data_IF_493277417098
#
_entry.id   IF_493277417098
#
_cell.length_a   1.000
_cell.length_b   1.000
_cell.length_c   1.000
_cell.angle_alpha   90.00
_cell.angle_beta   90.00
_cell.angle_gamma   90.00
#
_symmetry.space_group_name_H-M   'P 1'
#
loop_
_entity.id
_entity.type
_entity.pdbx_description
1 polymer ?
#
# COMPACT_ATOMS: atom_id res chain seq x y z
N UNK A 1 0.31 5.16 40.40
CA UNK A 1 0.24 4.70 39.40
C UNK A 1 -0.77 5.40 38.35
N UNK A 2 -0.35 6.70 36.99
CA UNK A 2 -1.21 7.25 36.81
C UNK A 2 -1.66 6.50 35.77
N UNK A 3 -3.10 6.58 35.57
CA UNK A 3 -4.04 5.76 34.58
C UNK A 3 -3.23 6.48 32.84
N UNK A 4 -2.60 5.55 32.44
CA UNK A 4 -1.62 6.25 30.70
C UNK A 4 -3.04 5.68 30.24
N UNK A 5 -3.09 6.73 29.46
CA UNK A 5 -5.32 6.40 28.73
C UNK A 5 -4.40 5.22 27.92
N UNK A 6 -5.26 4.43 27.17
CA UNK A 6 -5.23 3.29 26.12
C UNK A 6 -4.67 3.65 25.08
N UNK A 7 -4.64 5.01 24.63
CA UNK A 7 -4.18 5.59 23.31
C UNK A 7 -2.63 5.76 23.92
N UNK A 8 -2.41 5.73 24.88
CA UNK A 8 -0.99 6.41 25.07
C UNK A 8 0.28 4.94 25.53
N UNK A 9 -0.82 3.73 25.71
CA UNK A 9 -0.22 2.30 26.05
C UNK A 9 -0.22 2.05 24.87
N UNK A 10 -1.25 2.05 23.57
CA UNK A 10 -0.95 1.69 22.33
C UNK A 10 -0.31 2.15 21.67
N UNK A 11 0.03 3.50 21.29
CA UNK A 11 1.01 4.09 21.24
C UNK A 11 2.45 4.01 21.10
N UNK A 12 2.96 3.47 22.44
CA UNK A 12 3.91 2.64 23.11
C UNK A 12 4.25 1.83 22.75
N UNK A 13 3.12 0.83 22.47
CA UNK A 13 3.41 -0.48 21.97
C UNK A 13 3.65 -0.51 20.16
N UNK A 14 3.13 0.53 19.33
CA UNK A 14 3.39 1.00 17.86
C UNK A 14 4.37 1.55 17.74
N UNK A 15 5.55 2.11 18.75
CA UNK A 15 6.48 2.62 18.47
C UNK A 15 7.33 1.58 19.16
N UNK A 16 7.25 0.69 19.76
CA UNK A 16 8.26 -0.19 20.35
C UNK A 16 8.25 -1.65 19.27
N UNK A 17 7.31 -1.74 18.36
CA UNK A 17 7.21 -2.57 17.42
C UNK A 17 7.84 -1.71 16.13
N UNK A 18 7.42 -1.36 15.39
CA UNK A 18 8.08 -0.27 14.64
C UNK A 18 9.85 -0.13 15.02
N UNK A 19 9.88 -0.30 16.01
CA UNK A 19 11.78 0.14 16.18
C UNK A 19 12.36 -1.17 16.02
N UNK A 20 11.86 -2.47 16.47
CA UNK A 20 12.11 -3.29 17.05
C UNK A 20 12.14 -4.45 15.43
N UNK A 21 11.23 -3.82 14.73
CA UNK A 21 11.11 -4.02 12.93
C UNK A 21 12.33 -3.32 12.40
N UNK A 22 12.85 -2.03 12.84
CA UNK A 22 13.54 -1.06 12.14
C UNK A 22 13.55 -0.51 11.01
N UNK A 23 11.71 -0.18 11.16
CA UNK A 23 11.22 0.24 9.98
C UNK A 23 11.52 1.57 9.99
N UNK A 24 11.93 2.83 9.18
CA UNK A 24 11.73 3.75 8.79
C UNK A 24 10.34 4.40 9.58
N UNK A 25 9.65 5.14 10.04
CA UNK A 25 8.99 5.66 10.52
C UNK A 25 8.70 6.82 11.11
N UNK A 26 7.71 7.80 10.84
CA UNK A 26 7.55 9.49 11.57
C UNK A 26 6.07 9.50 12.62
N UNK A 27 6.03 10.12 13.46
CA UNK A 27 4.59 10.93 14.23
C UNK A 27 4.40 12.24 14.10
N UNK A 28 3.69 12.54 12.93
CA UNK A 28 3.53 14.18 12.43
C UNK A 28 2.30 14.61 13.40
N UNK A 29 1.59 13.44 14.32
CA UNK A 29 0.61 14.25 15.19
C UNK A 29 0.55 13.08 16.29
N UNK A 30 0.32 13.58 17.93
CA UNK A 30 -0.13 12.27 18.67
C UNK A 30 -1.03 11.36 18.12
N UNK A 31 -0.64 10.38 18.37
CA UNK A 31 -1.07 9.09 17.75
C UNK A 31 -1.50 8.48 16.31
N UNK A 32 -0.54 9.26 15.68
CA UNK A 32 -0.71 9.35 13.97
C UNK A 32 0.84 8.89 13.47
N UNK A 33 1.49 8.00 13.59
CA UNK A 33 2.12 7.32 12.94
C UNK A 33 2.17 6.54 11.53
N UNK A 34 3.10 7.45 10.93
CA UNK A 34 3.57 6.86 9.13
C UNK A 34 4.71 6.07 8.74
N UNK A 35 4.63 4.97 8.42
CA UNK A 35 5.72 3.62 8.31
C UNK A 35 5.91 4.39 6.76
N UNK A 36 7.17 3.38 6.77
CA UNK A 36 7.66 3.29 4.97
C UNK A 36 7.74 1.51 4.83
N UNK A 37 7.35 0.66 4.32
CA UNK A 37 6.95 -0.67 4.30
C UNK A 37 8.22 -0.93 3.10
N UNK A 38 9.09 -1.80 2.78
CA UNK A 38 10.11 -1.89 2.04
C UNK A 38 9.54 -2.95 1.21
N UNK A 39 9.64 -2.71 -0.10
CA UNK A 39 8.61 -3.18 -1.15
C UNK A 39 9.72 -3.93 -2.38
N UNK A 40 9.66 -4.67 -2.89
CA UNK A 40 10.09 -5.16 -4.63
C UNK A 40 9.56 -4.88 -5.60
N UNK A 41 8.71 -4.66 -5.68
CA UNK A 41 7.70 -4.36 -6.76
C UNK A 41 7.75 -3.03 -7.11
N UNK A 42 7.52 -2.29 -5.68
CA UNK A 42 6.94 -1.05 -5.12
C UNK A 42 8.31 -0.36 -4.43
N UNK A 43 8.88 0.56 -4.80
CA UNK A 43 9.98 0.73 -3.95
C UNK A 43 10.03 0.60 -2.45
N UNK A 44 8.55 1.77 -1.78
CA UNK A 44 8.49 1.79 -0.77
C UNK A 44 6.63 2.03 -0.90
N UNK A 45 6.00 1.24 0.12
CA UNK A 45 4.91 1.65 0.26
C UNK A 45 4.66 2.18 1.76
N UNK A 46 3.87 3.45 1.83
CA UNK A 46 3.91 4.49 2.82
C UNK A 46 2.46 4.02 3.69
N UNK A 47 2.60 3.60 5.24
CA UNK A 47 1.66 3.20 5.66
C UNK A 47 1.32 3.86 6.97
N UNK A 48 -0.20 4.51 7.13
CA UNK A 48 -0.68 5.30 7.94
C UNK A 48 -1.40 4.53 8.95
N UNK A 49 -0.85 4.41 10.46
CA UNK A 49 -1.74 4.04 11.35
C UNK A 49 -2.02 5.08 12.55
N UNK A 50 -2.89 5.38 13.01
CA UNK A 50 -4.21 6.50 13.44
C UNK A 50 -4.70 5.60 14.82
N UNK A 51 -4.34 6.38 15.41
CA UNK A 51 -4.96 5.74 16.89
C UNK A 51 -6.06 6.85 17.45
N UNK A 52 -7.28 6.22 17.62
CA UNK A 52 -8.36 7.04 17.93
C UNK A 52 -9.08 6.48 19.35
N UNK A 53 -9.70 7.33 19.74
CA UNK A 53 -10.18 6.67 21.15
C UNK A 53 -10.75 5.53 21.31
N UNK A 54 -11.36 4.59 20.50
CA UNK A 54 -11.74 3.42 20.56
C UNK A 54 -11.33 2.50 19.78
N UNK A 55 -10.22 2.72 18.67
CA UNK A 55 -10.08 2.14 17.17
C UNK A 55 -8.34 2.50 16.26
N UNK A 56 -7.59 1.83 16.18
CA UNK A 56 -6.30 1.85 15.11
C UNK A 56 -7.06 1.92 13.79
N UNK A 57 -6.98 3.17 13.07
CA UNK A 57 -7.19 3.41 11.46
C UNK A 57 -5.67 2.75 10.98
N UNK A 58 -5.91 1.81 10.29
CA UNK A 58 -5.11 1.85 9.16
C UNK A 58 -5.15 2.01 7.37
N UNK A 59 -4.12 3.20 6.84
CA UNK A 59 -4.71 3.66 5.36
C UNK A 59 -3.18 3.40 4.53
N UNK A 60 -2.48 2.37 3.41
CA UNK A 60 -1.67 2.72 3.37
C UNK A 60 -2.22 3.06 1.80
N UNK A 61 -1.66 3.74 0.82
CA UNK A 61 -1.84 4.35 -0.49
C UNK A 61 -1.06 3.09 -1.43
N UNK A 62 -1.76 2.38 -2.53
CA UNK A 62 -1.53 1.10 -3.38
C UNK A 62 -1.05 2.19 -4.55
N UNK A 63 -2.27 2.51 -5.41
CA UNK A 63 -2.07 3.19 -6.38
C UNK A 63 -2.63 4.56 -6.81
N UNK A 64 -2.04 5.19 -8.05
CA UNK A 64 -2.75 6.23 -7.62
C UNK A 64 -4.74 5.84 -8.59
N UNK A 65 -5.17 6.90 -8.94
CA UNK A 65 -6.70 6.84 -10.01
C UNK A 65 -5.75 6.13 -11.59
N UNK A 66 -6.29 4.87 -12.07
CA UNK A 66 -6.10 4.37 -13.07
C UNK A 66 -5.99 4.95 -13.99
N UNK A 67 -5.57 5.09 -15.07
CA UNK A 67 -5.56 6.27 -16.60
C UNK A 67 -6.47 5.63 -17.48
N UNK A 68 -6.80 4.31 -17.18
CA UNK A 68 -8.17 3.57 -17.72
C UNK A 68 -8.53 2.21 -17.45
N UNK A 69 -9.74 1.65 -17.65
CA UNK A 69 -10.04 0.30 -17.73
C UNK A 69 -10.64 0.42 -15.90
N UNK A 70 -11.53 1.36 -15.22
CA UNK A 70 -11.80 1.94 -13.90
C UNK A 70 -12.53 0.22 -13.58
N UNK A 71 -13.42 -0.08 -14.23
CA UNK A 71 -14.31 -1.20 -13.98
C UNK A 71 -13.50 -2.20 -13.85
N UNK A 72 -12.48 -2.71 -14.82
CA UNK A 72 -11.55 -3.97 -14.40
C UNK A 72 -10.73 -3.53 -13.28
N UNK A 73 -10.16 -2.62 -13.12
CA UNK A 73 -9.39 -2.50 -11.92
C UNK A 73 -10.21 -2.88 -10.44
N UNK A 74 -11.73 -2.15 -10.04
CA UNK A 74 -12.63 -2.43 -9.24
C UNK A 74 -12.93 -3.66 -9.25
N UNK A 75 -13.12 -3.83 -10.10
CA UNK A 75 -13.43 -5.87 -9.85
C UNK A 75 -12.43 -6.56 -9.89
N UNK A 76 -11.43 -6.42 -10.20
CA UNK A 76 -10.32 -7.05 -9.54
C UNK A 76 -9.91 -6.78 -8.15
N UNK A 77 -9.65 -5.33 -7.72
CA UNK A 77 -9.72 -5.17 -6.11
C UNK A 77 -10.70 -6.17 -5.20
N UNK A 78 -12.13 -5.79 -5.94
CA UNK A 78 -13.12 -6.22 -4.72
C UNK A 78 -12.88 -8.06 -4.82
N UNK A 79 -12.15 -8.90 -6.02
CA UNK A 79 -11.97 -10.28 -5.64
C UNK A 79 -10.84 -10.22 -4.87
N UNK A 80 -9.98 -9.83 -4.82
CA UNK A 80 -8.45 -9.77 -4.09
C UNK A 80 -9.16 -9.80 -2.51
N UNK A 81 -10.17 -8.74 -2.69
CA UNK A 81 -10.80 -8.82 -0.97
C UNK A 81 -10.45 -10.03 -0.33
N UNK A 82 -11.17 -10.64 -1.17
CA UNK A 82 -11.99 -12.01 -0.67
C UNK A 82 -10.57 -12.96 0.24
N UNK A 83 -9.64 -12.73 -0.06
CA UNK A 83 -8.36 -13.00 0.52
C UNK A 83 -7.41 -12.10 1.44
N UNK A 84 -7.75 -11.17 1.94
CA UNK A 84 -7.23 -10.33 2.40
C UNK A 84 -7.52 -10.41 3.72
N UNK A 85 -6.38 -10.53 5.02
CA UNK A 85 -6.83 -10.47 6.29
C UNK A 85 -6.46 -9.32 7.18
N UNK A 86 -7.71 -8.56 8.07
CA UNK A 86 -7.99 -7.82 8.36
C UNK A 86 -8.03 -5.73 7.45
N UNK A 87 -7.14 -6.13 6.39
CA UNK A 87 -7.65 -4.96 5.53
C UNK A 87 -8.52 -5.35 4.46
N UNK A 88 -8.73 -4.09 3.47
CA UNK A 88 -9.62 -4.16 2.20
C UNK A 88 -8.91 -3.22 1.36
N UNK A 89 -8.93 -3.65 0.12
CA UNK A 89 -8.90 -2.73 -0.80
C UNK A 89 -9.93 -1.75 -1.15
N UNK A 90 -10.19 -0.28 -0.70
CA UNK A 90 -10.36 0.96 -1.06
C UNK A 90 -10.43 2.19 -1.98
N UNK A 91 -11.27 2.74 -2.39
CA UNK A 91 -11.32 3.89 -3.29
C UNK A 91 -11.38 5.21 -2.69
N UNK A 92 -11.21 6.29 -2.46
CA UNK A 92 -11.05 7.57 -2.70
C UNK A 92 -11.93 8.49 -3.01
N UNK A 93 -12.53 9.52 -3.05
CA UNK A 93 -13.17 10.47 -3.88
C UNK A 93 -12.67 10.60 -5.43
N UNK A 94 -10.99 10.35 -5.19
CA UNK A 94 -10.35 11.35 -6.60
C UNK A 94 -10.03 9.70 -7.61
N UNK A 95 -10.61 8.79 -6.59
CA UNK A 95 -10.35 7.05 -7.10
C UNK A 95 -8.82 6.96 -7.40
N UNK A 96 -7.92 7.54 -6.00
CA UNK A 96 -7.04 6.67 -5.51
C UNK A 96 -7.13 5.31 -4.99
N UNK A 97 -6.47 4.58 -4.75
CA UNK A 97 -6.36 2.81 -4.54
C UNK A 97 -5.92 2.93 -2.83
N UNK A 98 -5.94 2.52 -2.29
CA UNK A 98 -5.60 2.54 -0.85
C UNK A 98 -5.83 1.03 -0.21
N UNK A 99 -4.89 0.33 0.98
CA UNK A 99 -5.51 -0.83 1.51
C UNK A 99 -6.13 0.08 2.89
N UNK A 100 -7.09 -0.23 3.38
CA UNK A 100 -7.32 0.10 4.74
C UNK A 100 -8.05 -0.92 5.80
N UNK A 101 -7.91 -0.60 6.79
CA UNK A 101 -8.32 -1.19 8.15
C UNK A 101 -8.96 -0.25 9.05
N UNK A 102 -9.35 -1.09 10.13
CA UNK A 102 -10.10 -0.70 11.35
C UNK A 102 -10.03 -1.69 12.33
N UNK A 103 -9.46 -1.23 13.50
CA UNK A 103 -9.20 -2.27 14.21
C UNK A 103 -9.72 -1.69 16.00
N UNK A 104 -10.18 -2.40 16.99
CA UNK A 104 -10.27 -2.34 18.11
C UNK A 104 -9.05 -2.22 18.84
N UNK A 105 -8.63 -1.11 19.55
CA UNK A 105 -7.12 -0.98 20.41
C UNK A 105 -6.93 -2.66 21.40
N UNK A 106 -7.43 -3.12 21.28
CA UNK A 106 -7.42 -4.58 22.37
C UNK A 106 -6.44 -5.43 20.89
N UNK A 107 -6.41 -5.21 19.61
CA UNK A 107 -5.72 -6.14 18.93
C UNK A 107 -4.70 -5.76 18.78
N UNK A 108 -3.74 -4.52 18.99
CA UNK A 108 -2.80 -3.62 18.71
C UNK A 108 -1.83 -4.50 19.86
N UNK A 109 -1.29 -5.68 19.53
CA UNK A 109 0.29 -6.26 19.89
C UNK A 109 1.18 -6.24 18.96
N UNK A 110 2.26 -6.87 19.52
CA UNK A 110 3.51 -6.30 18.32
C UNK A 110 3.37 -7.52 17.52
N UNK A 111 2.80 -8.74 17.61
CA UNK A 111 2.64 -9.97 16.64
C UNK A 111 1.67 -9.61 15.50
N UNK A 112 0.31 -9.02 16.07
CA UNK A 112 -0.71 -8.14 14.97
C UNK A 112 -0.46 -7.51 14.64
N UNK A 113 0.26 -6.11 15.35
CA UNK A 113 0.72 -5.33 14.15
C UNK A 113 2.06 -5.87 12.88
N UNK A 114 2.79 -6.59 13.38
CA UNK A 114 3.63 -7.62 12.45
C UNK A 114 2.76 -7.98 11.28
N UNK A 115 1.73 -9.05 11.41
CA UNK A 115 0.76 -9.88 10.17
C UNK A 115 0.11 -8.56 9.91
N UNK A 116 -0.11 -7.26 10.42
CA UNK A 116 -0.80 -6.39 9.68
C UNK A 116 -0.36 -5.91 8.58
N UNK A 117 1.18 -5.41 8.96
CA UNK A 117 2.40 -4.62 8.18
C UNK A 117 2.63 -5.18 7.01
N UNK A 118 2.74 -7.15 7.29
CA UNK A 118 3.32 -7.70 6.57
C UNK A 118 2.06 -8.46 5.32
N UNK A 119 0.83 -8.20 5.98
CA UNK A 119 -0.27 -8.23 4.72
C UNK A 119 -0.21 -6.81 3.96
N UNK A 120 -0.26 -5.52 4.58
CA UNK A 120 -0.39 -4.55 3.93
C UNK A 120 1.05 -4.41 3.02
N UNK A 121 1.75 -4.88 3.24
CA UNK A 121 3.19 -4.87 2.20
C UNK A 121 2.88 -6.00 0.99
N UNK A 122 2.64 -7.03 1.25
CA UNK A 122 2.07 -8.40 0.24
C UNK A 122 1.28 -7.65 -0.65
N UNK A 123 0.19 -7.29 0.04
CA UNK A 123 -1.11 -6.56 -0.75
C UNK A 123 -0.67 -5.64 -1.78
N UNK A 124 0.29 -4.68 -1.36
CA UNK A 124 0.13 -3.36 -2.02
C UNK A 124 1.49 -4.16 -2.97
N UNK A 125 2.65 -4.52 -2.57
CA UNK A 125 3.55 -5.09 -3.63
C UNK A 125 3.15 -5.77 -4.68
N UNK A 126 2.80 -7.24 -4.24
CA UNK A 126 2.29 -7.82 -5.31
C UNK A 126 0.90 -7.75 -6.03
N UNK A 127 -0.07 -6.53 -5.60
CA UNK A 127 -0.89 -5.82 -6.53
C UNK A 127 -0.41 -4.86 -7.40
N UNK A 128 0.91 -4.71 -7.36
CA UNK A 128 1.14 -3.38 -7.96
C UNK A 128 1.25 -3.47 -9.58
N UNK A 129 1.92 -4.53 -10.19
CA UNK A 129 2.09 -5.15 -11.62
C UNK A 129 0.97 -4.70 -12.14
N UNK A 130 -0.28 -5.98 -11.34
CA UNK A 130 -1.49 -6.44 -11.98
C UNK A 130 -2.34 -4.75 -12.65
N UNK A 131 -1.96 -3.73 -11.37
CA UNK A 131 -3.12 -2.36 -11.38
C UNK A 131 -2.15 -2.07 -12.54
N UNK A 132 -1.08 -1.80 -12.58
CA UNK A 132 -0.38 -1.00 -13.29
C UNK A 132 -0.99 -1.43 -15.01
N UNK A 133 -0.95 -3.21 -15.21
CA UNK A 133 -1.21 -3.49 -16.61
C UNK A 133 -2.56 -3.41 -16.83
N UNK A 134 -3.73 -3.34 -16.10
CA UNK A 134 -5.11 -3.46 -16.21
C UNK A 134 -5.31 -1.94 -16.40
N UNK A 135 -4.64 -0.82 -15.67
CA UNK A 135 -5.21 0.65 -15.62
C UNK A 135 -4.29 1.32 -16.22
N UNK A 136 -2.61 1.20 -16.56
CA UNK A 136 -1.82 2.13 -17.10
C UNK A 136 -1.32 1.52 -18.47
N UNK A 137 -1.63 0.80 -18.72
CA UNK A 137 -1.09 -0.38 -20.05
C UNK A 137 -0.68 0.96 -21.18
N UNK A 138 -2.06 2.22 -21.48
CA UNK A 138 -1.09 2.95 -22.50
C UNK A 138 -0.75 3.95 -22.44
N UNK A 139 -0.60 4.10 -20.81
CA UNK A 139 0.66 5.34 -20.06
C UNK A 139 2.02 4.52 -20.48
N UNK A 140 2.02 3.39 -20.29
CA UNK A 140 3.22 2.54 -19.87
C UNK A 140 3.99 2.03 -21.77
N UNK A 141 2.72 2.18 -22.23
CA UNK A 141 3.37 2.06 -23.67
C UNK A 141 4.09 3.44 -24.05
N UNK A 142 2.92 4.79 -23.81
CA UNK A 142 3.80 5.80 -23.99
C UNK A 142 5.44 6.30 -23.33
N UNK A 143 5.42 5.92 -22.45
CA UNK A 143 6.83 6.19 -21.24
C UNK A 143 7.79 5.14 -21.81
N UNK A 144 7.25 3.80 -22.46
CA UNK A 144 8.68 3.09 -23.57
C UNK A 144 9.26 3.65 -24.09
N UNK A 145 8.16 4.56 -25.10
CA UNK A 145 8.23 5.02 -26.71
C UNK A 145 8.95 6.25 -26.43
N UNK A 146 9.19 6.74 -25.32
CA UNK A 146 9.71 7.65 -25.05
C UNK A 146 10.74 7.60 -24.46
N UNK A 147 11.14 6.68 -23.58
CA UNK A 147 12.59 6.06 -23.10
C UNK A 147 13.74 5.59 -24.25
N UNK A 148 12.75 5.03 -25.36
CA UNK A 148 13.61 4.18 -26.45
C UNK A 148 14.00 5.56 -27.64
N UNK A 149 13.32 6.40 -27.62
CA UNK A 149 13.52 7.57 -28.81
C UNK A 149 14.67 8.57 -27.87
N UNK A 150 14.75 8.68 -26.57
CA UNK A 150 15.50 9.39 -25.98
C UNK A 150 17.07 8.65 -25.34
N UNK A 151 16.70 7.27 -25.72
CA UNK A 151 18.08 6.51 -25.07
C UNK A 151 18.56 6.45 -23.60
N UNK A 152 16.91 6.61 -23.12
CA UNK A 152 16.66 6.44 -21.55
C UNK A 152 16.82 4.85 -21.19
N UNK A 153 17.10 4.33 -20.01
CA UNK A 153 16.82 3.08 -19.32
C UNK A 153 15.52 2.50 -19.39
N UNK A 154 14.83 1.73 -19.62
CA UNK A 154 13.64 0.85 -19.86
C UNK A 154 13.63 -0.07 -18.97
N UNK A 155 14.57 -0.49 -17.72
CA UNK A 155 14.92 -1.08 -16.45
C UNK A 155 13.27 -1.28 -15.97
N UNK A 156 13.23 -0.66 -15.62
CA UNK A 156 12.08 -0.34 -14.40
C UNK A 156 10.20 -0.92 -15.66
N UNK A 157 10.02 -0.88 -16.54
CA UNK A 157 9.49 -1.61 -17.70
C UNK A 157 9.50 -2.65 -17.96
N UNK A 158 10.50 -3.30 -17.89
CA UNK A 158 10.94 -4.81 -18.29
C UNK A 158 9.89 -5.71 -17.12
N UNK A 159 9.09 -5.43 -16.45
CA UNK A 159 8.07 -6.24 -16.32
C UNK A 159 6.74 -6.36 -17.15
N UNK A 160 7.25 -5.53 -17.95
CA UNK A 160 5.63 -4.76 -19.06
C UNK A 160 6.10 -5.00 -20.11
N UNK A 161 7.10 -5.83 -20.35
CA UNK A 161 7.23 -5.87 -21.62
C UNK A 161 6.79 -6.45 -23.13
N UNK A 162 5.74 -7.51 -22.56
CA UNK A 162 4.58 -7.86 -22.93
C UNK A 162 3.46 -6.70 -23.60
N UNK A 163 3.12 -5.91 -22.76
CA UNK A 163 2.63 -4.04 -23.30
C UNK A 163 3.25 -4.01 -24.13
N UNK A 164 4.54 -3.75 -24.17
CA UNK A 164 5.84 -2.66 -25.68
C UNK A 164 5.96 -3.40 -26.78
N UNK A 165 6.42 -4.70 -26.59
CA UNK A 165 6.41 -5.66 -27.86
C UNK A 165 5.39 -5.90 -28.79
N UNK A 166 5.34 -5.46 -29.99
CA UNK A 166 4.35 -5.57 -31.17
C UNK A 166 3.97 -7.89 -31.28
N UNK A 167 2.61 -7.53 -31.31
CA UNK A 167 2.81 -8.89 -31.56
C UNK A 167 3.30 -9.17 -32.93
N UNK A 168 3.81 -10.66 -32.65
CA UNK A 168 4.71 -11.23 -33.88
C UNK A 168 2.92 -11.62 -34.75
N UNK A 169 3.04 -11.23 -35.81
CA UNK A 169 1.93 -11.73 -36.74
C UNK A 169 2.31 -12.78 -37.17
#
# INVERSE_FOLDING_TARGET
MADVSDEAAVAQVIEATLNDAELEWESPEPGTFVVKLPGTRKLSTTCSLRVGKHSLSLNAFVVRHPDENDAAVHRWLLERNLRLFGVSYAIDPLGDVYLVGKFPLSVVTPEELDRLLGTVLEAADGAFNSLLELGFASAIRKEYAWRVERGESTRNLDAFTHLTQRPAN
#
